data_IF_422906164445
#
_entry.id   IF_422906164445
#
_cell.length_a   1.000
_cell.length_b   1.000
_cell.length_c   1.000
_cell.angle_alpha   90.00
_cell.angle_beta   90.00
_cell.angle_gamma   90.00
#
_symmetry.space_group_name_H-M   'P 1'
#
loop_
_entity.id
_entity.type
_entity.pdbx_description
1 polymer ?
#
# COMPACT_ATOMS: atom_id res chain seq x y z
N UNK A 1 22.13 -10.31 -3.35
CA UNK A 1 21.56 -11.91 -4.01
C UNK A 1 22.07 -12.80 -3.18
N UNK A 2 20.99 -13.60 -2.22
CA UNK A 2 21.03 -14.96 -1.82
C UNK A 2 21.49 -15.97 -2.48
N UNK A 3 22.84 -16.56 -1.93
CA UNK A 3 22.92 -17.90 -2.89
C UNK A 3 22.42 -19.01 -3.11
N UNK A 4 22.26 -19.61 -4.33
CA UNK A 4 21.06 -20.89 -4.54
C UNK A 4 22.10 -22.00 -3.34
N UNK A 5 21.23 -23.00 -3.19
CA UNK A 5 21.30 -23.85 -2.40
C UNK A 5 22.96 -24.81 -3.06
N UNK A 6 24.05 -25.33 -2.58
CA UNK A 6 24.47 -26.10 -3.14
C UNK A 6 24.15 -27.41 -2.77
N UNK A 7 23.90 -27.80 -4.03
CA UNK A 7 23.52 -29.43 -3.80
C UNK A 7 24.34 -30.23 -3.83
N UNK A 8 25.48 -29.87 -4.05
CA UNK A 8 26.88 -30.71 -4.08
C UNK A 8 27.33 -31.47 -2.59
N UNK A 9 26.51 -30.92 -1.54
CA UNK A 9 26.98 -31.01 0.00
C UNK A 9 25.51 -31.86 0.25
N UNK A 10 24.96 -32.29 -0.58
CA UNK A 10 23.69 -33.47 -0.34
C UNK A 10 24.15 -33.86 -0.39
N UNK A 11 23.66 -35.31 0.85
CA UNK A 11 23.75 -36.73 0.85
C UNK A 11 22.70 -37.55 0.06
N UNK A 12 22.86 -38.35 -0.97
CA UNK A 12 21.87 -39.41 -1.40
C UNK A 12 21.84 -40.56 -0.97
N UNK A 13 20.94 -40.64 -0.93
CA UNK A 13 20.49 -42.38 -0.69
C UNK A 13 19.72 -43.16 -1.57
N UNK A 14 20.55 -44.14 -1.88
CA UNK A 14 20.17 -45.26 -3.31
C UNK A 14 19.66 -46.32 -2.14
N UNK A 15 18.78 -47.60 -2.59
CA UNK A 15 17.86 -48.57 -2.33
C UNK A 15 19.51 -49.54 -2.40
N UNK A 16 20.39 -49.55 -3.13
CA UNK A 16 21.76 -50.50 -2.53
C UNK A 16 22.54 -50.27 -1.07
N UNK A 17 22.67 -48.36 -1.19
CA UNK A 17 23.07 -48.49 0.09
C UNK A 17 22.17 -48.84 1.55
N UNK A 18 20.63 -48.97 1.31
CA UNK A 18 20.11 -49.42 2.30
C UNK A 18 20.36 -50.91 2.96
N UNK A 19 20.46 -51.85 1.33
CA UNK A 19 20.65 -53.03 1.21
C UNK A 19 21.97 -53.62 1.58
N UNK A 20 22.97 -53.01 1.03
CA UNK A 20 24.13 -53.56 1.35
C UNK A 20 25.56 -53.02 2.02
N UNK A 21 24.70 -51.84 3.12
CA UNK A 21 25.60 -51.22 3.61
C UNK A 21 25.72 -51.82 5.35
N UNK A 22 26.71 -51.51 6.05
CA UNK A 22 26.64 -52.03 7.13
C UNK A 22 25.94 -51.36 8.33
N UNK A 23 25.67 -51.69 9.12
CA UNK A 23 25.03 -50.80 10.41
C UNK A 23 25.44 -49.73 10.82
N UNK A 24 26.87 -49.91 10.68
CA UNK A 24 27.76 -48.70 11.33
C UNK A 24 28.22 -47.87 10.20
N UNK A 25 28.03 -48.16 8.64
CA UNK A 25 27.95 -46.95 7.83
C UNK A 25 26.67 -46.28 7.79
N UNK A 26 25.10 -47.58 8.02
CA UNK A 26 24.43 -46.81 8.26
C UNK A 26 23.76 -45.83 9.15
N UNK A 27 24.38 -45.59 10.40
CA UNK A 27 24.52 -44.99 11.59
C UNK A 27 25.34 -43.93 11.29
N UNK A 28 26.32 -43.69 10.67
CA UNK A 28 27.29 -42.71 10.14
C UNK A 28 26.34 -41.92 8.70
N UNK A 29 26.00 -42.20 7.80
CA UNK A 29 24.81 -41.91 7.00
C UNK A 29 23.88 -41.03 7.42
N UNK A 30 23.07 -41.69 8.15
CA UNK A 30 21.78 -41.21 9.02
C UNK A 30 22.25 -39.46 9.82
N UNK A 31 23.82 -39.65 10.86
CA UNK A 31 23.90 -38.62 10.77
C UNK A 31 24.64 -37.63 9.94
N UNK A 32 24.52 -38.24 8.94
CA UNK A 32 25.19 -36.98 7.83
C UNK A 32 24.06 -36.11 7.26
N UNK A 33 22.98 -37.31 7.10
CA UNK A 33 21.22 -36.67 6.19
C UNK A 33 21.00 -35.90 7.66
N UNK A 34 21.06 -36.63 8.87
CA UNK A 34 20.40 -35.21 9.78
C UNK A 34 20.99 -34.02 9.94
N UNK A 35 22.03 -33.98 10.16
CA UNK A 35 23.18 -32.73 10.19
C UNK A 35 23.13 -32.12 8.88
N UNK A 36 22.98 -32.52 7.74
CA UNK A 36 22.62 -31.63 6.30
C UNK A 36 20.95 -31.25 6.53
N UNK A 37 19.87 -32.14 6.90
CA UNK A 37 18.85 -31.46 6.86
C UNK A 37 18.68 -29.85 7.84
N UNK A 38 19.53 -30.50 9.04
CA UNK A 38 19.58 -29.30 10.21
C UNK A 38 19.87 -27.80 9.37
N UNK A 39 21.12 -27.81 8.86
CA UNK A 39 21.92 -27.08 7.90
C UNK A 39 20.37 -26.19 6.87
N UNK A 40 20.40 -26.75 5.82
CA UNK A 40 19.01 -26.42 5.25
C UNK A 40 17.89 -26.11 5.88
N UNK A 41 16.94 -26.42 7.07
CA UNK A 41 16.15 -26.01 8.02
C UNK A 41 16.70 -25.04 8.19
N UNK A 42 18.00 -24.64 8.75
CA UNK A 42 18.10 -23.06 9.21
C UNK A 42 18.13 -22.11 8.35
N UNK A 43 18.91 -22.48 7.21
CA UNK A 43 19.03 -21.48 5.92
C UNK A 43 17.69 -21.15 5.68
N UNK A 44 16.32 -22.24 5.26
CA UNK A 44 15.03 -21.97 5.23
C UNK A 44 14.93 -21.14 6.32
N UNK A 45 15.16 -21.10 7.38
CA UNK A 45 14.78 -20.17 8.61
C UNK A 45 14.81 -18.56 8.20
N UNK A 46 16.77 -18.70 8.24
CA UNK A 46 17.04 -17.29 7.71
C UNK A 46 15.99 -16.78 6.41
N UNK A 47 15.89 -17.08 5.58
CA UNK A 47 15.29 -16.68 4.07
C UNK A 47 13.57 -16.61 4.52
N UNK A 48 13.29 -17.13 5.32
CA UNK A 48 11.61 -16.62 5.95
C UNK A 48 11.67 -15.36 6.60
N UNK A 49 13.09 -15.55 7.38
CA UNK A 49 13.09 -14.39 8.08
C UNK A 49 13.28 -12.86 7.15
N UNK A 50 14.12 -13.03 6.24
CA UNK A 50 14.47 -12.20 5.17
C UNK A 50 13.23 -11.71 4.38
N UNK A 51 12.34 -12.62 3.97
CA UNK A 51 11.11 -12.76 3.42
C UNK A 51 10.03 -11.70 4.23
N UNK A 52 10.05 -11.93 5.20
CA UNK A 52 9.22 -11.85 6.01
C UNK A 52 9.60 -10.12 6.46
N UNK A 53 10.44 -9.53 6.68
CA UNK A 53 11.16 -8.18 6.81
C UNK A 53 11.01 -7.52 5.40
N UNK A 54 10.93 -8.38 4.26
CA UNK A 54 10.68 -7.95 2.99
C UNK A 54 9.18 -7.38 2.69
N UNK A 55 8.80 -8.55 2.92
CA UNK A 55 6.99 -8.16 3.23
C UNK A 55 6.09 -7.48 4.41
N UNK A 56 7.20 -7.08 5.49
CA UNK A 56 7.00 -5.53 6.39
C UNK A 56 6.97 -4.14 5.69
N UNK A 57 8.23 -4.72 5.19
CA UNK A 57 9.08 -3.21 4.46
C UNK A 57 8.05 -2.74 3.59
N UNK A 58 7.21 -3.44 2.43
CA UNK A 58 6.29 -3.59 1.38
C UNK A 58 4.88 -3.02 2.01
N UNK A 59 4.39 -3.73 3.22
CA UNK A 59 3.56 -3.25 3.87
C UNK A 59 3.51 -1.79 4.27
N UNK A 60 4.92 -1.41 4.89
CA UNK A 60 5.01 -0.22 5.39
C UNK A 60 4.82 1.08 3.70
N UNK A 61 5.37 0.18 2.81
CA UNK A 61 5.63 1.19 1.80
C UNK A 61 4.10 1.85 0.63
N UNK A 62 3.55 0.50 1.23
CA UNK A 62 1.99 0.89 0.51
C UNK A 62 0.98 1.62 1.56
N UNK A 63 1.15 1.69 2.90
CA UNK A 63 0.52 2.55 4.27
C UNK A 63 0.93 3.80 3.84
N UNK A 64 2.66 4.06 3.02
CA UNK A 64 3.19 5.62 2.95
C UNK A 64 2.25 5.68 1.67
N UNK A 65 2.14 5.28 0.17
CA UNK A 65 1.18 5.16 -0.45
C UNK A 65 -0.14 5.56 -0.89
N UNK A 66 -0.20 4.69 0.31
CA UNK A 66 -2.47 5.44 0.73
C UNK A 66 -2.19 6.35 1.56
N UNK A 67 -1.40 7.08 2.40
CA UNK A 67 -1.70 8.18 3.14
C UNK A 67 -1.48 9.35 2.29
N UNK A 68 -0.33 9.09 1.00
CA UNK A 68 -0.27 10.22 0.10
C UNK A 68 -1.76 9.92 -0.88
N UNK A 69 -1.87 9.15 -1.32
CA UNK A 69 -3.45 9.00 -2.00
C UNK A 69 -4.44 9.85 -1.22
N UNK A 70 -5.00 9.53 0.41
CA UNK A 70 -5.60 10.03 0.79
C UNK A 70 -5.75 11.83 0.96
N UNK A 71 -4.56 12.16 1.18
CA UNK A 71 -3.76 13.64 0.88
C UNK A 71 -4.17 14.15 -0.20
N UNK A 72 -4.00 13.14 -1.08
CA UNK A 72 -3.98 13.76 -2.84
C UNK A 72 -5.37 14.34 -2.57
N UNK A 73 -6.54 13.11 -2.36
CA UNK A 73 -7.78 12.99 -2.57
C UNK A 73 -8.38 14.37 -1.84
N UNK A 74 -8.35 14.69 -0.81
CA UNK A 74 -8.74 15.79 0.19
C UNK A 74 -8.50 16.57 -0.34
N UNK A 75 -6.97 17.15 -1.30
CA UNK A 75 -6.58 17.89 -2.07
C UNK A 75 -7.33 18.73 -3.07
N UNK A 76 -7.75 17.38 -3.95
CA UNK A 76 -8.11 17.62 -4.91
C UNK A 76 -9.69 17.99 -4.79
N UNK A 77 -10.65 17.57 -3.35
CA UNK A 77 -11.73 17.96 -3.01
C UNK A 77 -11.65 19.72 -3.05
N UNK A 78 -10.64 19.86 -2.25
CA UNK A 78 -10.27 21.65 -2.02
C UNK A 78 -10.15 21.79 -3.23
N UNK A 79 -9.12 21.63 -4.51
CA UNK A 79 -9.45 22.51 -5.74
C UNK A 79 -10.89 22.44 -5.62
N UNK A 80 -12.01 21.53 -5.67
CA UNK A 80 -12.94 20.97 -6.66
C UNK A 80 -13.52 22.69 -5.77
N UNK A 81 -13.53 22.40 -4.45
CA UNK A 81 -14.47 23.71 -4.11
C UNK A 81 -14.27 25.86 -4.52
N UNK A 82 -12.46 25.46 -4.16
CA UNK A 82 -12.42 26.63 -4.59
C UNK A 82 -12.51 26.78 -6.36
N UNK A 83 -12.13 25.65 -6.76
CA UNK A 83 -13.15 26.20 -8.53
C UNK A 83 -14.14 26.75 -8.93
N UNK A 84 -15.28 25.88 -7.96
CA UNK A 84 -16.76 26.38 -7.82
C UNK A 84 -16.72 27.95 -7.17
N UNK A 85 -16.37 28.15 -6.34
CA UNK A 85 -16.13 29.45 -5.62
C UNK A 85 -15.97 30.59 -6.47
N UNK A 86 -14.65 30.19 -7.28
CA UNK A 86 -13.89 31.08 -8.45
C UNK A 86 -15.07 31.26 -9.43
N UNK A 87 -15.85 30.21 -9.96
CA UNK A 87 -16.62 30.32 -10.62
C UNK A 87 -17.54 31.22 -10.91
N UNK A 88 -17.95 31.35 -9.52
CA UNK A 88 -19.36 31.64 -9.16
C UNK A 88 -19.28 33.28 -9.10
N UNK A 89 -17.78 33.31 -8.59
CA UNK A 89 -16.97 34.89 -8.18
C UNK A 89 -17.16 35.25 -9.45
N UNK A 90 -16.55 34.79 -10.48
CA UNK A 90 -16.45 35.07 -11.65
C UNK A 90 -17.77 35.41 -12.25
N UNK A 91 -18.64 34.57 -12.59
CA UNK A 91 -20.01 34.81 -13.17
C UNK A 91 -20.89 35.91 -12.23
N UNK A 92 -20.56 36.15 -10.86
CA UNK A 92 -20.78 37.42 -10.48
C UNK A 92 -19.96 39.01 -11.02
N UNK A 93 -19.05 38.70 -10.95
CA UNK A 93 -18.32 39.99 -11.53
C UNK A 93 -18.67 40.32 -13.08
N UNK A 94 -19.25 39.30 -13.99
CA UNK A 94 -18.94 39.38 -15.28
C UNK A 94 -20.47 40.30 -15.43
N UNK A 95 -21.40 39.47 -14.47
CA UNK A 95 -22.82 40.41 -13.99
C UNK A 95 -22.74 41.58 -13.76
N UNK A 96 -21.81 42.05 -13.25
CA UNK A 96 -21.46 43.63 -12.57
C UNK A 96 -21.07 44.13 -13.31
N UNK A 97 -19.83 43.62 -14.11
CA UNK A 97 -19.14 44.55 -15.70
C UNK A 97 -20.66 44.74 -16.69
N UNK A 98 -20.94 43.71 -16.85
CA UNK A 98 -22.23 43.65 -17.88
C UNK A 98 -23.13 44.89 -17.31
N UNK A 99 -23.52 45.08 -16.43
CA UNK A 99 -24.19 46.50 -15.69
C UNK A 99 -23.64 47.93 -16.33
N UNK A 100 -22.18 47.85 -15.92
CA UNK A 100 -21.52 49.03 -16.18
C UNK A 100 -21.75 49.10 -17.26
N UNK A 101 -21.27 48.03 -17.81
CA UNK A 101 -21.45 48.35 -19.38
C UNK A 101 -22.52 48.93 -20.14
N UNK A 102 -23.99 48.34 -19.68
CA UNK A 102 -24.67 49.15 -20.10
C UNK A 102 -24.95 50.30 -19.31
N UNK A 103 -25.06 50.55 -17.95
CA UNK A 103 -25.16 52.27 -17.64
C UNK A 103 -24.48 53.21 -18.12
N UNK A 104 -22.71 52.94 -18.51
CA UNK A 104 -21.81 53.62 -19.25
C UNK A 104 -22.51 53.97 -20.74
N UNK A 105 -23.31 52.97 -21.38
CA UNK A 105 -23.85 53.03 -22.78
C UNK A 105 -25.06 54.09 -22.70
N UNK A 106 -25.72 54.30 -21.58
CA UNK A 106 -26.60 55.02 -20.94
C UNK A 106 -26.37 56.53 -20.99
N UNK A 107 -25.18 56.64 -20.02
CA UNK A 107 -24.63 57.82 -20.19
C UNK A 107 -23.66 58.02 -21.13
N UNK A 108 -22.94 57.69 -22.03
CA UNK A 108 -22.44 58.09 -23.12
C UNK A 108 -23.30 58.83 -24.41
N UNK A 109 -24.43 58.40 -24.29
CA UNK A 109 -25.00 58.65 -25.57
C UNK A 109 -26.00 60.30 -24.95
N UNK A 110 -25.62 60.69 -24.16
CA UNK A 110 -26.08 62.07 -23.49
C UNK A 110 -24.40 63.73 -23.83
N UNK A 111 -23.91 63.81 -24.74
CA UNK A 111 -23.16 64.87 -24.70
C UNK A 111 -23.91 66.10 -25.07
N UNK A 112 -23.59 67.34 -24.15
CA UNK A 112 -24.93 68.61 -24.37
C UNK A 112 -24.87 69.92 -23.43
N UNK A 113 -24.95 70.64 -23.09
CA UNK A 113 -24.58 71.66 -22.15
C UNK A 113 -24.87 71.59 -20.67
N UNK A 114 -23.90 71.86 -19.76
CA UNK A 114 -23.74 71.69 -18.14
C UNK A 114 -24.47 71.69 -17.62
N UNK A 115 -24.39 71.01 -16.44
CA UNK A 115 -25.47 71.36 -15.52
C UNK A 115 -25.50 72.94 -14.89
N UNK A 116 -24.40 73.81 -14.71
CA UNK A 116 -23.75 74.89 -14.44
C UNK A 116 -24.77 75.92 -15.44
N UNK A 117 -24.42 75.83 -16.65
CA UNK A 117 -25.19 76.40 -17.86
C UNK A 117 -26.33 76.69 -17.86
N UNK A 118 -27.08 75.32 -17.62
CA UNK A 118 -28.67 74.93 -17.45
C UNK A 118 -29.23 75.48 -16.73
N UNK A 119 -28.42 76.04 -15.53
CA UNK A 119 -29.07 76.64 -14.19
C UNK A 119 -29.26 77.75 -14.65
N UNK A 120 -27.89 78.49 -14.77
CA UNK A 120 -27.33 80.20 -14.97
C UNK A 120 -28.63 80.42 -16.53
N UNK A 121 -28.50 79.94 -17.39
CA UNK A 121 -29.70 79.68 -18.41
C UNK A 121 -31.32 79.82 -18.26
N UNK A 122 -31.47 78.83 -17.14
CA UNK A 122 -33.31 79.11 -16.69
C UNK A 122 -33.15 80.52 -15.76
N UNK A 123 -31.87 80.49 -15.02
CA UNK A 123 -32.27 81.69 -13.95
C UNK A 123 -32.39 83.04 -14.92
N UNK A 124 -31.98 82.85 -15.78
CA UNK A 124 -31.58 84.34 -16.85
C UNK A 124 -32.78 84.19 -17.64
N UNK A 125 -33.74 83.21 -17.76
CA UNK A 125 -35.50 83.07 -18.08
C UNK A 125 -36.16 83.54 -17.50
N UNK A 126 -35.88 82.98 -16.50
CA UNK A 126 -36.73 83.31 -14.76
C UNK A 126 -36.80 84.99 -14.83
N UNK A 127 -35.73 85.51 -14.80
CA UNK A 127 -35.33 86.63 -14.24
C UNK A 127 -35.95 87.37 -15.71
N UNK A 128 -35.91 87.53 -17.05
CA UNK A 128 -36.54 88.19 -17.89
C UNK A 128 -37.90 87.69 -17.94
N UNK A 129 -38.64 86.70 -17.15
CA UNK A 129 -40.01 86.51 -17.07
C UNK A 129 -40.79 87.37 -16.05
N UNK A 130 -40.10 87.64 -14.96
CA UNK A 130 -40.27 88.07 -13.87
C UNK A 130 -40.36 90.46 -14.18
N UNK A 131 -39.09 90.79 -14.95
CA UNK A 131 -38.69 91.87 -14.78
C UNK A 131 -39.10 92.35 -16.15
N UNK A 132 -39.88 91.59 -17.15
CA UNK A 132 -39.80 92.10 -18.39
C UNK A 132 -41.56 91.95 -18.65
N UNK A 133 -42.01 93.26 -19.40
CA UNK A 133 -43.94 93.16 -19.72
C UNK A 133 -43.72 92.44 -21.31
N UNK A 134 -44.16 90.66 -21.11
CA UNK A 134 -44.66 90.62 -22.38
C UNK A 134 -45.66 90.16 -22.92
N UNK A 135 -46.02 89.92 -23.68
CA UNK A 135 -47.29 89.53 -24.57
C UNK A 135 -47.54 88.38 -23.94
N UNK A 136 -48.54 87.73 -24.16
CA UNK A 136 -49.40 86.85 -23.94
C UNK A 136 -49.05 85.46 -24.24
N UNK A 137 -48.49 85.49 -26.08
CA UNK A 137 -48.21 84.88 -26.79
C UNK A 137 -46.16 84.21 -25.95
N UNK A 138 -45.28 85.53 -26.57
CA UNK A 138 -44.16 85.48 -26.03
C UNK A 138 -44.06 84.99 -24.42
N UNK A 139 -44.63 85.41 -23.42
CA UNK A 139 -44.83 85.15 -22.13
C UNK A 139 -44.99 83.41 -21.90
N UNK A 140 -45.98 82.89 -23.09
CA UNK A 140 -45.86 81.46 -23.08
C UNK A 140 -44.76 80.56 -23.73
N UNK A 141 -44.26 81.42 -24.79
CA UNK A 141 -43.07 80.53 -25.64
C UNK A 141 -42.15 80.85 -24.66
N UNK A 142 -41.54 81.14 -23.34
CA UNK A 142 -40.70 81.59 -22.55
C UNK A 142 -40.95 80.51 -21.39
N UNK A 143 -42.52 80.66 -21.30
CA UNK A 143 -42.27 79.00 -20.13
C UNK A 143 -42.11 78.16 -20.61
N UNK A 144 -42.66 77.42 -21.90
CA UNK A 144 -42.31 76.44 -22.42
C UNK A 144 -40.72 76.06 -22.57
N UNK A 145 -40.03 77.39 -22.75
CA UNK A 145 -38.50 77.09 -23.14
C UNK A 145 -38.09 76.78 -21.41
N UNK A 146 -38.39 77.63 -20.71
CA UNK A 146 -38.39 77.11 -19.05
C UNK A 146 -38.64 75.62 -18.75
N UNK A 147 -39.45 75.21 -19.09
CA UNK A 147 -39.41 73.60 -18.95
C UNK A 147 -39.04 73.18 -19.65
N UNK A 148 -38.54 73.21 -20.76
CA UNK A 148 -37.89 72.30 -21.70
C UNK A 148 -36.24 72.22 -21.10
N UNK A 149 -35.73 73.66 -20.04
CA UNK A 149 -34.28 73.72 -19.61
C UNK A 149 -34.90 72.90 -18.12
N UNK A 150 -35.53 73.03 -18.13
CA UNK A 150 -35.57 72.09 -16.36
C UNK A 150 -35.95 70.62 -16.28
N UNK A 151 -36.45 70.57 -17.08
CA UNK A 151 -36.28 68.99 -17.95
C UNK A 151 -35.06 68.10 -18.06
N UNK A 152 -34.37 69.32 -19.28
CA UNK A 152 -32.93 68.17 -19.43
C UNK A 152 -32.20 68.81 -18.04
N UNK A 153 -32.27 69.55 -17.41
CA UNK A 153 -31.77 69.50 -16.03
C UNK A 153 -31.64 68.75 -14.90
N UNK A 154 -32.87 68.20 -15.16
CA UNK A 154 -33.45 66.84 -14.36
C UNK A 154 -33.19 65.74 -14.75
N UNK A 155 -32.81 65.58 -16.18
CA UNK A 155 -32.49 64.48 -16.57
C UNK A 155 -30.83 64.23 -16.44
N UNK A 156 -30.23 65.38 -16.58
CA UNK A 156 -28.75 65.95 -16.24
C UNK A 156 -28.45 64.98 -14.73
N UNK A 157 -29.23 65.41 -14.17
CA UNK A 157 -29.22 65.84 -12.45
C UNK A 157 -29.15 64.17 -12.17
N UNK A 158 -29.97 63.61 -12.48
CA UNK A 158 -30.46 61.91 -12.72
C UNK A 158 -28.99 61.28 -12.88
N UNK A 159 -28.33 61.58 -14.35
CA UNK A 159 -27.27 61.36 -15.14
C UNK A 159 -25.99 61.15 -14.21
N UNK A 160 -26.08 62.46 -13.23
CA UNK A 160 -24.56 62.42 -12.62
C UNK A 160 -24.38 61.89 -11.01
N UNK A 161 -25.79 61.34 -10.88
CA UNK A 161 -26.46 60.06 -9.79
C UNK A 161 -25.89 58.87 -10.49
N UNK A 162 -26.48 58.73 -11.29
CA UNK A 162 -25.90 57.23 -12.16
C UNK A 162 -24.93 57.21 -12.26
N UNK A 163 -23.80 58.25 -12.71
CA UNK A 163 -22.19 58.54 -12.69
C UNK A 163 -21.71 57.94 -11.64
N UNK A 164 -22.19 58.09 -10.07
CA UNK A 164 -21.73 58.10 -8.60
C UNK A 164 -22.03 56.45 -8.63
N UNK A 165 -23.18 55.68 -9.32
CA UNK A 165 -23.46 54.37 -8.75
C UNK A 165 -22.99 53.44 -10.08
N UNK A 166 -22.48 54.01 -11.25
CA UNK A 166 -21.18 53.51 -11.97
C UNK A 166 -19.84 52.99 -11.36
N UNK A 167 -19.57 54.40 -10.46
CA UNK A 167 -18.13 54.28 -9.89
C UNK A 167 -18.17 52.93 -8.88
N UNK A 168 -19.32 52.70 -7.92
CA UNK A 168 -19.38 52.16 -6.79
C UNK A 168 -19.62 50.74 -7.48
N UNK A 169 -20.36 50.44 -8.31
CA UNK A 169 -20.57 49.10 -9.06
C UNK A 169 -19.36 48.38 -9.78
N UNK A 170 -18.14 49.75 -10.52
CA UNK A 170 -17.39 49.11 -11.15
C UNK A 170 -16.21 48.77 -10.08
N UNK A 171 -16.21 49.31 -8.95
CA UNK A 171 -15.10 48.94 -7.26
C UNK A 171 -15.56 48.05 -7.24
N UNK A 172 -17.26 47.65 -6.79
CA UNK A 172 -17.64 46.22 -6.66
C UNK A 172 -17.59 44.95 -7.67
N UNK A 173 -17.43 45.25 -8.99
CA UNK A 173 -16.61 44.17 -9.84
C UNK A 173 -15.62 43.87 -9.79
N UNK A 174 -14.73 44.85 -9.34
CA UNK A 174 -13.40 44.93 -9.30
C UNK A 174 -12.49 43.95 -8.22
N UNK A 175 -13.40 44.07 -7.01
CA UNK A 175 -13.08 43.18 -5.62
C UNK A 175 -13.69 42.20 -5.58
N UNK A 176 -14.80 41.67 -6.51
CA UNK A 176 -15.29 40.39 -6.86
C UNK A 176 -14.28 39.56 -7.78
N UNK A 177 -13.62 40.22 -8.30
CA UNK A 177 -12.70 39.27 -9.97
C UNK A 177 -11.43 39.75 -9.13
N UNK A 178 -11.07 40.28 -7.61
CA UNK A 178 -9.86 40.30 -7.23
C UNK A 178 -9.77 38.90 -5.97
N UNK A 179 -10.87 38.93 -5.54
CA UNK A 179 -11.86 37.39 -4.82
C UNK A 179 -10.94 36.35 -5.64
N UNK A 180 -11.83 36.76 -7.04
CA UNK A 180 -11.90 34.99 -7.74
C UNK A 180 -10.60 35.18 -8.33
N UNK A 181 -9.82 35.85 -8.16
CA UNK A 181 -8.10 35.79 -8.59
C UNK A 181 -7.83 34.99 -7.46
N UNK A 182 -7.78 35.21 -6.58
CA UNK A 182 -7.27 34.74 -4.98
C UNK A 182 -7.37 33.16 -5.07
N UNK A 183 -8.51 32.91 -5.56
CA UNK A 183 -9.44 31.61 -5.27
C UNK A 183 -8.66 30.73 -6.96
N UNK A 184 -8.40 31.37 -7.81
CA UNK A 184 -7.36 30.78 -8.93
C UNK A 184 -6.03 30.61 -8.20
N UNK A 185 -5.83 30.93 -7.37
CA UNK A 185 -4.25 30.77 -6.95
C UNK A 185 -4.18 30.18 -6.26
N UNK A 186 -4.78 30.02 -5.22
CA UNK A 186 -5.20 28.57 -4.46
C UNK A 186 -5.40 27.34 -4.99
N UNK A 187 -6.35 27.29 -6.27
CA UNK A 187 -6.77 26.29 -7.05
C UNK A 187 -5.37 25.43 -7.57
N UNK A 188 -4.56 26.93 -8.21
CA UNK A 188 -3.29 26.08 -8.90
C UNK A 188 -1.72 25.62 -7.82
N UNK A 189 -1.83 26.36 -6.57
CA UNK A 189 -1.14 26.10 -5.86
C UNK A 189 -1.94 24.39 -4.93
N UNK A 190 -3.25 24.26 -4.83
CA UNK A 190 -3.34 23.06 -4.45
C UNK A 190 -3.96 21.83 -5.48
N UNK A 191 -3.75 22.78 -6.64
CA UNK A 191 -3.08 21.33 -7.73
C UNK A 191 -1.89 20.84 -7.76
N UNK A 192 -1.11 21.43 -7.87
CA UNK A 192 0.11 21.33 -7.81
C UNK A 192 1.17 20.12 -6.65
N UNK A 193 0.14 21.04 -5.25
CA UNK A 193 0.80 19.81 -4.43
C UNK A 193 -0.33 18.76 -4.10
N UNK A 194 -1.22 18.46 -4.49
CA UNK A 194 -2.24 17.19 -4.99
C UNK A 194 -1.48 16.11 -6.23
N UNK A 195 -0.94 16.79 -6.83
CA UNK A 195 0.31 16.26 -8.28
C UNK A 195 1.58 15.52 -7.60
N UNK A 196 2.09 16.49 -6.29
CA UNK A 196 3.23 16.15 -5.74
C UNK A 196 2.86 14.64 -4.60
N UNK A 197 1.64 15.19 -4.03
CA UNK A 197 1.68 13.74 -3.87
C UNK A 197 1.21 12.68 -4.51
N UNK A 198 0.50 12.53 -5.75
CA UNK A 198 0.18 11.73 -6.44
C UNK A 198 1.99 11.22 -6.85
N UNK A 199 2.59 11.90 -7.53
CA UNK A 199 4.06 11.67 -8.26
C UNK A 199 4.34 10.78 -6.87
N UNK A 200 4.57 11.20 -5.59
CA UNK A 200 4.95 10.31 -4.57
C UNK A 200 4.56 9.15 -4.11
N UNK A 201 2.90 9.19 -4.02
CA UNK A 201 2.59 8.03 -3.92
C UNK A 201 2.68 6.65 -4.79
N UNK A 202 2.71 7.36 -6.91
CA UNK A 202 3.31 5.97 -7.53
C UNK A 202 4.48 5.73 -7.51
N UNK A 203 5.86 6.52 -6.79
CA UNK A 203 6.84 6.07 -6.19
C UNK A 203 7.19 4.53 -4.99
N UNK A 204 6.12 5.72 -4.28
CA UNK A 204 5.73 4.42 -3.00
C UNK A 204 5.44 2.82 -3.97
N UNK A 205 4.43 3.17 -4.59
CA UNK A 205 3.91 2.04 -5.04
C UNK A 205 4.86 1.00 -6.06
N UNK A 206 5.90 1.92 -6.67
CA UNK A 206 7.12 1.23 -7.54
C UNK A 206 8.22 0.09 -6.51
N UNK A 207 8.07 1.25 -5.46
CA UNK A 207 8.93 0.83 -4.73
C UNK A 207 8.97 -0.86 -3.70
N UNK A 208 7.25 -0.36 -3.41
CA UNK A 208 6.81 -1.14 -2.81
C UNK A 208 6.58 -2.52 -3.78
N UNK A 209 6.12 -2.60 -5.16
CA UNK A 209 6.25 -3.59 -6.13
C UNK A 209 7.94 -4.35 -6.14
N UNK A 210 8.91 -3.58 -6.26
CA UNK A 210 10.02 -4.18 -6.21
C UNK A 210 10.45 -4.74 -4.91
N UNK A 211 10.27 -4.29 -3.83
CA UNK A 211 10.38 -4.94 -2.49
C UNK A 211 9.59 -6.55 -2.34
N UNK A 212 8.21 -6.60 -3.31
CA UNK A 212 7.88 -7.61 -3.31
C UNK A 212 7.70 -8.65 -4.26
N UNK A 213 8.62 -8.21 -5.38
CA UNK A 213 9.24 -9.19 -6.12
C UNK A 213 10.52 -9.43 -5.51
N UNK A 214 11.18 -8.66 -5.07
CA UNK A 214 12.59 -9.86 -4.16
C UNK A 214 11.91 -10.30 -2.84
N UNK A 215 10.53 -10.12 -2.45
CA UNK A 215 10.12 -10.88 -1.15
C UNK A 215 9.59 -12.35 -2.08
N UNK A 216 9.29 -11.96 -2.91
CA UNK A 216 9.15 -13.25 -4.02
C UNK A 216 10.11 -14.15 -4.15
N UNK A 217 11.42 -13.81 -4.73
CA UNK A 217 12.34 -14.38 -4.74
C UNK A 217 13.13 -15.41 -3.64
N UNK A 218 12.77 -14.24 -2.90
CA UNK A 218 12.81 -15.39 -1.45
C UNK A 218 12.55 -16.48 -0.98
N UNK A 219 11.22 -15.99 -1.13
CA UNK A 219 9.97 -17.18 -0.68
C UNK A 219 10.48 -18.62 -2.08
N UNK A 220 10.43 -17.98 -2.94
CA UNK A 220 11.32 -19.23 -3.40
C UNK A 220 12.30 -20.10 -3.62
N UNK A 221 12.97 -19.58 -2.95
CA UNK A 221 14.87 -19.72 -2.19
C UNK A 221 14.01 -20.61 -0.59
N UNK A 222 13.53 -19.93 0.00
CA UNK A 222 13.22 -20.57 1.50
C UNK A 222 11.98 -22.00 0.73
N UNK A 223 11.24 -21.93 -0.53
CA UNK A 223 10.75 -23.29 -0.54
C UNK A 223 11.54 -24.30 -0.97
N UNK A 224 12.98 -23.65 -1.93
CA UNK A 224 13.48 -24.99 -2.27
C UNK A 224 14.49 -25.34 -1.59
N UNK A 225 14.98 -24.34 0.04
CA UNK A 225 15.72 -25.27 1.24
C UNK A 225 14.64 -26.13 1.63
N UNK A 226 13.54 -25.92 2.04
CA UNK A 226 12.59 -26.43 3.22
C UNK A 226 11.88 -28.23 2.34
N UNK A 227 12.27 -27.78 0.61
CA UNK A 227 11.86 -29.21 -0.27
C UNK A 227 13.34 -30.08 0.17
N UNK A 228 14.55 -29.51 0.13
CA UNK A 228 15.81 -29.97 0.46
C UNK A 228 15.56 -31.23 1.56
N UNK A 229 15.68 -29.72 2.53
CA UNK A 229 15.73 -30.40 3.78
C UNK A 229 14.34 -31.31 3.85
N UNK A 230 12.83 -31.72 3.70
CA UNK A 230 12.10 -32.86 3.65
C UNK A 230 12.82 -34.01 3.00
N UNK A 231 13.22 -33.76 1.66
CA UNK A 231 14.22 -34.77 0.85
C UNK A 231 14.92 -35.58 2.02
N UNK A 232 15.89 -34.76 2.44
CA UNK A 232 16.81 -35.58 3.75
C UNK A 232 16.06 -35.95 4.85
N UNK A 233 15.52 -35.80 5.17
CA UNK A 233 14.08 -36.11 6.49
C UNK A 233 13.83 -37.07 6.12
N UNK A 234 13.21 -37.67 4.70
CA UNK A 234 12.68 -38.90 4.79
C UNK A 234 13.87 -39.69 4.69
N UNK A 235 14.54 -39.57 3.74
CA UNK A 235 15.86 -40.01 3.78
C UNK A 235 16.35 -40.97 4.78
N UNK A 236 16.72 -40.20 6.19
CA UNK A 236 17.28 -40.17 7.84
C UNK A 236 16.14 -41.13 8.02
N UNK A 237 14.94 -41.04 7.45
CA UNK A 237 13.44 -41.77 8.63
C UNK A 237 13.47 -43.20 7.68
N UNK A 238 13.59 -43.24 6.46
CA UNK A 238 14.11 -44.54 5.58
C UNK A 238 14.94 -45.40 6.57
N UNK A 239 16.52 -44.52 6.70
CA UNK A 239 18.07 -44.97 7.11
C UNK A 239 17.25 -45.46 8.59
N UNK A 240 16.78 -45.19 9.17
CA UNK A 240 16.07 -45.16 10.63
C UNK A 240 15.54 -46.47 10.98
N UNK A 241 14.49 -46.89 10.29
CA UNK A 241 13.15 -47.94 9.90
C UNK A 241 14.50 -48.96 9.53
N UNK A 242 15.81 -48.92 8.35
CA UNK A 242 16.33 -50.14 8.35
C UNK A 242 17.11 -50.83 9.33
N UNK A 243 17.86 -49.32 10.03
CA UNK A 243 18.71 -49.73 11.11
C UNK A 243 17.69 -50.33 12.37
N UNK A 244 16.16 -49.97 12.85
CA UNK A 244 15.43 -50.78 13.40
C UNK A 244 15.55 -52.26 12.98
N UNK A 245 15.57 -52.45 11.61
CA UNK A 245 15.28 -53.78 11.07
C UNK A 245 16.40 -54.53 11.60
N UNK A 246 17.48 -54.16 10.99
CA UNK A 246 18.51 -54.76 11.65
C UNK A 246 19.09 -54.92 13.20
N UNK A 247 18.66 -54.08 13.79
CA UNK A 247 18.53 -54.31 14.96
C UNK A 247 17.64 -55.80 16.19
N UNK A 248 16.91 -55.83 15.12
CA UNK A 248 15.54 -56.71 15.51
C UNK A 248 16.36 -58.16 14.47
N UNK A 249 16.98 -58.32 13.58
CA UNK A 249 17.34 -59.35 12.94
C UNK A 249 18.20 -60.19 13.67
N UNK A 250 19.16 -59.26 14.29
CA UNK A 250 20.49 -59.42 15.23
C UNK A 250 19.87 -59.90 16.67
N UNK A 251 18.85 -59.53 16.88
CA UNK A 251 18.21 -59.87 18.28
C UNK A 251 17.76 -61.59 18.02
N UNK A 252 17.13 -61.66 17.11
CA UNK A 252 16.39 -63.08 16.22
C UNK A 252 17.27 -64.04 16.48
N UNK A 253 18.69 -63.42 15.49
CA UNK A 253 19.74 -64.40 15.49
C UNK A 253 20.56 -64.85 16.89
N UNK A 254 20.52 -64.02 17.68
CA UNK A 254 21.10 -64.00 18.87
C UNK A 254 20.15 -64.67 19.91
N UNK A 255 18.84 -64.76 19.82
CA UNK A 255 18.01 -65.54 20.43
C UNK A 255 17.79 -67.05 19.77
N UNK A 256 18.20 -67.40 18.40
CA UNK A 256 18.43 -68.47 18.28
C UNK A 256 19.82 -69.00 18.51
N UNK A 257 20.55 -68.71 18.42
CA UNK A 257 22.13 -69.14 18.75
C UNK A 257 21.90 -69.06 20.47
N UNK A 258 21.22 -68.92 21.22
CA UNK A 258 20.96 -69.26 22.67
C UNK A 258 20.72 -70.46 22.76
N UNK A 259 18.95 -70.23 21.89
CA UNK A 259 17.87 -71.74 21.38
C UNK A 259 19.04 -73.18 21.36
N UNK A 260 20.39 -72.46 20.12
CA UNK A 260 20.14 -73.85 19.54
C UNK A 260 21.50 -74.37 21.04
N UNK A 261 22.72 -73.21 21.20
CA UNK A 261 23.43 -74.09 22.83
C UNK A 261 22.61 -74.21 23.68
N UNK A 262 21.07 -73.97 24.19
CA UNK A 262 20.52 -74.63 25.00
C UNK A 262 20.10 -75.73 24.41
N UNK A 263 19.61 -76.11 23.62
CA UNK A 263 19.16 -77.32 22.62
C UNK A 263 20.69 -78.46 22.63
N UNK A 264 21.36 -78.03 22.11
CA UNK A 264 23.05 -78.58 22.75
C UNK A 264 23.45 -79.39 23.59
N UNK A 265 23.30 -78.36 24.72
CA UNK A 265 23.69 -78.48 25.98
C UNK A 265 22.01 -79.47 26.55
N UNK A 266 21.25 -79.77 26.23
CA UNK A 266 20.54 -80.71 26.74
C UNK A 266 20.58 -81.94 25.72
N UNK A 267 20.98 -81.66 24.92
CA UNK A 267 21.20 -83.08 23.63
C UNK A 267 22.51 -83.72 25.10
N UNK A 268 23.53 -83.21 25.15
CA UNK A 268 24.98 -83.36 25.69
C UNK A 268 24.39 -84.17 27.25
N UNK A 269 23.33 -83.12 27.59
CA UNK A 269 22.97 -83.63 28.86
C UNK A 269 22.48 -84.98 29.53
N UNK A 270 21.42 -85.56 28.51
CA UNK A 270 21.03 -86.74 28.16
C UNK A 270 21.37 -87.66 27.50
N UNK A 271 22.93 -87.75 26.65
CA UNK A 271 23.96 -88.49 26.32
C UNK A 271 24.47 -88.66 27.61
N UNK A 272 24.98 -87.94 28.57
CA UNK A 272 25.47 -88.07 29.88
C UNK A 272 24.63 -88.79 30.84
N UNK A 273 23.35 -88.18 30.90
CA UNK A 273 22.25 -89.25 31.77
C UNK A 273 22.12 -90.46 31.47
N UNK A 274 22.37 -90.54 29.72
CA UNK A 274 22.63 -92.58 29.01
C UNK A 274 23.15 -92.93 29.98
N UNK A 275 24.37 -92.86 29.66
CA UNK A 275 25.90 -93.36 29.94
C UNK A 275 25.55 -93.60 31.44
N UNK A 276 25.13 -92.52 32.62
CA UNK A 276 24.92 -92.88 34.13
C UNK A 276 24.14 -93.88 34.18
N UNK A 277 22.10 -94.09 33.46
CA UNK A 277 22.17 -95.55 33.33
C UNK A 277 22.74 -96.36 32.98
N UNK A 278 23.54 -96.59 32.14
CA UNK A 278 24.08 -97.62 31.60
C UNK A 278 24.89 -98.48 33.00
N UNK A 279 25.53 -97.66 33.91
CA UNK A 279 26.28 -97.85 34.86
C UNK A 279 27.19 -97.54 35.09
N UNK A 280 27.69 -96.39 33.94
CA UNK A 280 29.50 -95.86 33.61
C UNK A 280 29.62 -94.34 35.04
N UNK A 281 30.91 -94.55 35.23
CA UNK A 281 31.08 -93.22 36.38
C UNK A 281 31.10 -91.80 35.96
N UNK A 282 30.12 -91.27 36.72
CA UNK A 282 30.13 -89.35 36.16
C UNK A 282 31.31 -88.92 36.82
N UNK A 283 32.27 -87.89 36.19
CA UNK A 283 32.63 -87.10 36.52
C UNK A 283 31.88 -85.88 37.02
N UNK A 284 32.77 -85.34 37.81
CA UNK A 284 32.58 -84.08 38.55
C UNK A 284 32.02 -82.90 37.59
N UNK A 285 32.63 -82.32 36.18
CA UNK A 285 32.28 -82.03 34.91
C UNK A 285 31.06 -82.12 34.22
N UNK A 286 30.60 -83.67 34.69
CA UNK A 286 29.47 -83.96 33.63
C UNK A 286 28.07 -83.95 34.82
N UNK A 287 28.04 -84.02 36.20
CA UNK A 287 27.35 -83.90 37.00
C UNK A 287 26.76 -81.96 37.19
N UNK A 288 27.66 -80.95 37.21
CA UNK A 288 27.82 -79.51 36.99
C UNK A 288 26.96 -79.39 35.54
N UNK A 289 27.10 -80.10 34.48
CA UNK A 289 26.46 -80.01 33.28
C UNK A 289 24.68 -80.79 33.09
N UNK A 290 24.67 -81.43 33.71
CA UNK A 290 22.97 -82.52 34.74
C UNK A 290 22.65 -81.54 35.29
N UNK A 291 23.23 -80.56 36.06
CA UNK A 291 22.71 -79.61 37.11
C UNK A 291 21.90 -78.53 36.30
N UNK A 292 22.66 -77.70 35.50
CA UNK A 292 22.82 -76.92 34.41
C UNK A 292 21.32 -77.17 33.19
N UNK A 293 21.23 -78.25 33.16
CA UNK A 293 20.26 -79.03 31.97
C UNK A 293 19.06 -79.27 33.43
N UNK A 294 18.71 -79.44 34.18
CA UNK A 294 17.20 -79.28 35.10
C UNK A 294 17.36 -80.54 35.08
N UNK A 295 18.42 -82.20 34.41
CA UNK A 295 18.34 -83.48 34.81
C UNK A 295 18.68 -84.31 36.34
N UNK A 296 18.88 -83.04 37.10
CA UNK A 296 19.12 -83.52 38.62
C UNK A 296 18.64 -82.70 39.15
#
# INVERSE_FOLDING_TARGET
MAESIDETDNVELTEDDLENKSKGQLIKLAGQLRDRRNELNQMASERASERDDLNAKTREKVDEAQEHREKRDELNEQVQEHKEKRNELNAKANELFDKVDDLKADLELDEGKSIDQLEEEIEDLEFKQQTEVLSSEDERELIEKIEEKREKLSERKEKLDQGGELEELKEEAQEVRAEASQHHQKVTELADKAQEHHNEMIEAYREADDIRDEADEWHDKFVEAQEAADRHHEDFVRVQKRLRELDKEEEEEREEDRAEEREAAKEEAEEIYQKFKEGETLDTEDLMKLQKAGKL
#
